data_IF_067869024343
#
_entry.id   IF_067869024343
#
_cell.length_a   1.000
_cell.length_b   1.000
_cell.length_c   1.000
_cell.angle_alpha   90.00
_cell.angle_beta   90.00
_cell.angle_gamma   90.00
#
_symmetry.space_group_name_H-M   'P 1'
#
loop_
_entity.id
_entity.type
_entity.pdbx_description
1 polymer ?
#
# COMPACT_ATOMS: atom_id res chain seq x y z
N UNK A 1 -44.18 -29.92 37.41
CA UNK A 1 -44.47 -29.43 36.28
C UNK A 1 -43.73 -28.53 35.48
N UNK A 2 -43.32 -29.27 33.91
CA UNK A 2 -42.07 -28.23 33.41
C UNK A 2 -42.34 -27.69 32.26
N UNK A 3 -41.63 -26.48 32.13
CA UNK A 3 -41.94 -25.11 30.58
C UNK A 3 -40.61 -25.25 30.41
N UNK A 4 -40.81 -25.47 28.65
CA UNK A 4 -39.94 -25.55 27.77
C UNK A 4 -39.88 -24.25 26.98
N UNK A 5 -38.09 -23.46 27.37
CA UNK A 5 -37.84 -22.58 26.91
C UNK A 5 -37.83 -22.96 25.20
N UNK A 6 -38.00 -22.65 24.02
CA UNK A 6 -38.13 -22.41 22.90
C UNK A 6 -37.30 -21.06 22.61
N UNK A 7 -35.89 -21.58 21.60
CA UNK A 7 -35.00 -20.83 21.23
C UNK A 7 -35.40 -20.76 19.91
N UNK A 8 -35.74 -19.29 20.01
CA UNK A 8 -35.78 -18.91 18.15
C UNK A 8 -34.79 -18.64 17.67
N UNK A 9 -34.15 -19.15 16.08
CA UNK A 9 -32.88 -19.19 16.08
C UNK A 9 -34.04 -18.49 14.42
N UNK A 10 -33.68 -16.95 14.62
CA UNK A 10 -33.87 -16.40 13.24
C UNK A 10 -33.38 -17.03 12.26
N UNK A 11 -33.97 -16.49 10.82
CA UNK A 11 -32.97 -17.44 9.69
C UNK A 11 -31.86 -16.53 9.19
N UNK A 12 -30.73 -16.91 9.27
CA UNK A 12 -29.42 -16.14 9.14
C UNK A 12 -29.78 -16.15 7.35
N UNK A 13 -28.91 -14.98 7.22
CA UNK A 13 -29.23 -14.73 5.30
C UNK A 13 -28.22 -14.80 5.06
N UNK A 14 -28.79 -15.82 3.82
CA UNK A 14 -27.85 -16.54 2.76
C UNK A 14 -26.84 -15.37 2.09
N UNK A 15 -27.59 -14.12 2.07
CA UNK A 15 -26.15 -13.31 1.78
C UNK A 15 -25.20 -13.02 2.56
N UNK A 16 -25.21 -13.02 3.64
CA UNK A 16 -24.19 -12.81 4.58
C UNK A 16 -23.19 -14.22 4.42
N UNK A 17 -23.48 -15.09 4.36
CA UNK A 17 -22.83 -16.24 3.93
C UNK A 17 -22.01 -15.98 3.02
N UNK A 18 -22.60 -15.62 1.91
CA UNK A 18 -21.93 -15.79 0.55
C UNK A 18 -21.24 -14.48 0.89
N UNK A 19 -21.32 -13.90 1.54
CA UNK A 19 -19.98 -12.64 1.35
C UNK A 19 -18.96 -13.00 1.65
N UNK A 20 -19.21 -13.88 3.22
CA UNK A 20 -17.98 -14.39 4.13
C UNK A 20 -16.85 -15.67 3.41
N UNK A 21 -18.23 -16.48 2.30
CA UNK A 21 -17.53 -17.30 1.01
C UNK A 21 -16.74 -16.63 0.30
N UNK A 22 -17.13 -15.80 -0.17
CA UNK A 22 -16.22 -14.89 -1.40
C UNK A 22 -15.05 -14.13 -0.89
N UNK A 23 -14.73 -13.65 0.64
CA UNK A 23 -14.03 -13.05 1.32
C UNK A 23 -13.67 -13.88 1.40
N UNK A 24 -13.12 -15.30 2.02
CA UNK A 24 -12.85 -16.75 2.69
C UNK A 24 -12.21 -16.99 1.03
N UNK A 25 -13.01 -17.10 -0.45
CA UNK A 25 -12.05 -17.33 -1.69
C UNK A 25 -10.71 -16.14 -2.36
N UNK A 26 -11.53 -15.12 -2.32
CA UNK A 26 -10.43 -13.88 -2.07
C UNK A 26 -9.71 -14.05 -1.60
N UNK A 27 -9.21 -14.47 -0.18
CA UNK A 27 -8.78 -14.69 1.06
C UNK A 27 -7.78 -15.81 0.61
N UNK A 28 -7.97 -16.68 0.09
CA UNK A 28 -7.69 -17.88 -0.20
C UNK A 28 -6.59 -18.22 -1.47
N UNK A 29 -6.77 -17.01 -2.63
CA UNK A 29 -5.54 -16.75 -2.94
C UNK A 29 -4.27 -15.68 -2.74
N UNK A 30 -3.27 -16.64 -2.22
CA UNK A 30 -2.27 -15.98 -1.71
C UNK A 30 -1.77 -15.13 -2.91
N UNK A 31 -1.40 -13.87 -1.73
CA UNK A 31 -0.50 -13.04 -3.03
C UNK A 31 -1.33 -11.66 -3.22
N UNK A 32 -1.71 -10.37 -3.23
CA UNK A 32 -1.62 -9.07 -3.15
C UNK A 32 -3.08 -8.52 -2.81
N UNK A 33 -2.45 -7.92 -1.34
CA UNK A 33 -2.95 -6.57 -0.94
C UNK A 33 -2.18 -5.71 -0.20
N UNK A 34 -1.17 -5.13 -1.19
CA UNK A 34 -0.25 -4.37 -0.35
C UNK A 34 -0.15 -2.73 -1.06
N UNK A 35 -0.92 -2.39 -0.88
CA UNK A 35 -1.38 -0.78 -0.56
C UNK A 35 -2.41 -0.83 0.55
N UNK A 36 -3.07 -1.82 0.86
CA UNK A 36 -3.37 -2.19 2.06
C UNK A 36 -2.78 -3.56 2.55
N UNK A 37 -1.65 -4.28 2.65
CA UNK A 37 -0.71 -5.24 2.62
C UNK A 37 -1.85 -6.25 3.74
N UNK A 38 -2.25 -6.86 3.25
CA UNK A 38 -2.93 -8.36 3.92
C UNK A 38 -2.12 -9.28 3.61
N UNK A 39 -0.79 -9.70 4.79
CA UNK A 39 -0.55 -10.97 4.83
C UNK A 39 -0.87 -11.72 5.55
N UNK A 40 -1.06 -12.82 4.64
CA UNK A 40 -1.31 -13.84 6.00
C UNK A 40 -0.41 -15.14 5.97
N UNK A 41 0.13 -15.32 6.90
CA UNK A 41 0.92 -16.52 7.38
C UNK A 41 0.14 -17.70 7.27
N UNK A 42 0.62 -18.73 6.38
CA UNK A 42 0.15 -20.26 6.76
C UNK A 42 1.25 -20.68 6.70
N UNK A 43 1.19 -21.73 7.69
CA UNK A 43 2.12 -22.51 7.74
C UNK A 43 2.95 -23.19 6.75
N UNK A 44 4.24 -23.44 7.18
CA UNK A 44 5.60 -23.55 6.44
C UNK A 44 5.01 -24.94 5.83
N UNK A 45 4.70 -25.36 4.70
CA UNK A 45 5.08 -26.50 3.88
C UNK A 45 6.61 -26.04 3.44
N UNK A 46 7.19 -27.40 2.99
CA UNK A 46 8.75 -27.47 2.65
C UNK A 46 9.06 -26.66 1.51
N UNK A 47 10.11 -26.11 1.03
CA UNK A 47 10.36 -24.78 -0.11
C UNK A 47 11.75 -26.16 -0.62
N UNK A 48 11.18 -25.82 -2.07
CA UNK A 48 12.30 -26.17 -2.65
C UNK A 48 12.98 -25.49 -2.69
N UNK A 49 14.14 -24.93 -2.54
CA UNK A 49 15.30 -23.62 -3.00
C UNK A 49 14.90 -23.58 -4.84
N UNK A 50 14.22 -21.66 -4.94
CA UNK A 50 14.32 -21.38 -6.28
C UNK A 50 15.68 -21.21 -6.91
N UNK A 51 16.29 -22.14 -8.13
CA UNK A 51 17.67 -21.39 -8.41
C UNK A 51 17.81 -20.42 -8.43
N UNK A 52 18.92 -20.04 -8.22
CA UNK A 52 19.62 -18.41 -8.19
C UNK A 52 19.23 -17.99 -9.40
N UNK A 53 18.19 -16.87 -9.92
CA UNK A 53 18.01 -16.11 -11.06
C UNK A 53 19.35 -15.29 -10.85
N UNK A 54 20.15 -15.34 -11.74
CA UNK A 54 21.23 -14.32 -12.34
C UNK A 54 20.69 -12.74 -11.74
N UNK A 55 21.89 -11.87 -10.35
CA UNK A 55 21.63 -10.76 -10.22
C UNK A 55 21.63 -10.05 -11.34
N UNK A 56 20.05 -9.55 -11.71
CA UNK A 56 20.29 -8.05 -12.93
C UNK A 56 20.87 -6.81 -11.74
N UNK A 57 22.10 -6.18 -12.25
CA UNK A 57 22.73 -5.40 -11.91
C UNK A 57 22.18 -4.48 -10.68
N UNK A 58 22.62 -4.63 -9.49
CA UNK A 58 22.08 -3.80 -8.32
C UNK A 58 21.09 -2.81 -9.04
N UNK A 59 19.76 -2.52 -8.04
CA UNK A 59 18.79 -1.80 -8.11
C UNK A 59 19.47 -0.37 -7.22
N UNK A 60 20.00 1.00 -7.25
CA UNK A 60 20.27 1.90 -6.60
C UNK A 60 18.82 3.23 -5.94
N UNK A 61 17.51 2.37 -5.41
CA UNK A 61 16.91 3.38 -5.40
C UNK A 61 17.12 4.49 -4.10
N UNK A 62 15.83 5.74 -4.89
CA UNK A 62 16.33 7.00 -4.57
C UNK A 62 16.35 7.06 -2.67
N UNK A 63 17.58 7.40 -2.05
CA UNK A 63 17.78 7.62 -0.62
C UNK A 63 17.93 8.99 -0.64
N UNK A 64 17.80 9.87 0.77
CA UNK A 64 18.16 11.40 1.03
C UNK A 64 18.44 11.12 2.45
N UNK A 65 18.93 12.44 3.35
CA UNK A 65 19.27 12.44 4.56
C UNK A 65 18.68 13.85 4.73
N UNK A 66 18.36 13.56 5.66
CA UNK A 66 17.88 14.97 6.63
C UNK A 66 18.98 15.14 8.06
N UNK A 67 19.32 16.35 8.05
CA UNK A 67 20.32 15.83 9.47
C UNK A 67 20.43 17.10 10.24
N UNK A 68 20.91 17.53 11.12
CA UNK A 68 21.75 18.45 12.27
C UNK A 68 22.72 18.36 12.99
N UNK A 69 23.31 18.82 14.12
CA UNK A 69 24.33 18.76 15.11
C UNK A 69 24.64 16.96 15.12
N UNK A 70 23.56 16.75 15.60
CA UNK A 70 23.31 15.23 16.68
C UNK A 70 22.14 14.27 16.26
N UNK A 71 21.37 14.12 14.88
CA UNK A 71 20.22 13.94 14.61
C UNK A 71 20.28 13.28 12.99
N UNK A 72 20.23 12.28 12.74
CA UNK A 72 20.32 12.17 11.21
C UNK A 72 19.16 11.36 10.88
N UNK A 73 18.21 11.56 9.67
CA UNK A 73 17.37 11.39 9.13
C UNK A 73 16.80 10.66 7.63
N UNK A 74 17.12 9.42 7.55
CA UNK A 74 17.04 9.04 6.21
C UNK A 74 16.21 8.82 5.89
N UNK A 75 15.58 9.24 4.47
CA UNK A 75 14.37 9.17 4.05
C UNK A 75 14.29 8.00 2.68
N UNK A 76 13.71 6.83 3.01
CA UNK A 76 13.80 5.75 1.51
C UNK A 76 12.38 6.11 0.79
N UNK A 77 12.13 6.12 -0.42
CA UNK A 77 11.38 5.49 -1.27
C UNK A 77 11.05 4.21 -1.59
N UNK A 78 9.96 3.20 -0.93
CA UNK A 78 9.31 2.33 -1.01
C UNK A 78 8.88 1.43 -2.52
N UNK A 79 8.66 0.59 -3.13
CA UNK A 79 7.33 -0.08 -4.06
C UNK A 79 7.42 -1.16 -3.27
N UNK A 80 5.96 -1.11 -3.16
CA UNK A 80 5.07 -1.93 -1.90
C UNK A 80 5.24 -3.83 -2.35
N UNK A 81 5.50 -4.09 -4.10
CA UNK A 81 5.50 -5.47 -4.77
C UNK A 81 6.48 -5.31 -5.26
N UNK A 82 7.41 -6.15 -5.45
CA UNK A 82 8.86 -6.37 -6.37
C UNK A 82 8.79 -7.81 -6.76
N UNK A 83 9.19 -8.21 -8.20
CA UNK A 83 9.70 -9.49 -8.27
C UNK A 83 10.65 -10.08 -7.42
N UNK A 84 11.11 -11.27 -7.06
CA UNK A 84 11.74 -12.14 -6.58
C UNK A 84 13.07 -11.74 -7.43
N UNK A 85 14.63 -11.62 -6.67
CA UNK A 85 15.39 -11.14 -7.38
C UNK A 85 16.03 -10.30 -7.12
N UNK A 86 15.37 -9.23 -7.28
CA UNK A 86 15.93 -7.65 -7.60
C UNK A 86 16.88 -7.59 -6.21
N UNK A 87 18.37 -7.05 -6.32
CA UNK A 87 19.12 -6.70 -5.35
C UNK A 87 18.92 -4.81 -5.01
N UNK A 88 18.86 -4.61 -4.28
CA UNK A 88 18.49 -3.38 -3.61
C UNK A 88 18.68 -2.71 -1.97
N UNK A 89 19.01 -3.75 -1.04
CA UNK A 89 18.74 -3.69 0.30
C UNK A 89 20.76 -3.65 0.51
N UNK A 90 21.33 -2.66 -0.14
CA UNK A 90 22.70 -3.07 -0.04
C UNK A 90 23.06 -1.78 -0.24
N UNK A 91 24.97 -1.15 -0.13
CA UNK A 91 25.50 -0.59 -0.48
C UNK A 91 24.87 1.07 0.38
N UNK A 92 24.45 2.02 0.03
CA UNK A 92 23.82 3.37 0.28
C UNK A 92 22.79 2.61 1.12
N UNK A 93 21.96 2.33 1.17
CA UNK A 93 20.44 1.44 1.76
C UNK A 93 20.57 0.71 2.80
N UNK A 94 21.80 -0.56 3.11
CA UNK A 94 21.78 -1.04 3.94
C UNK A 94 22.99 -0.12 4.92
N UNK A 95 23.60 0.65 4.16
CA UNK A 95 24.35 1.50 5.02
C UNK A 95 23.87 2.97 6.28
N UNK A 96 22.72 3.36 5.65
CA UNK A 96 21.96 3.69 6.03
C UNK A 96 20.88 3.14 6.93
N UNK A 97 20.54 1.96 6.89
CA UNK A 97 19.55 1.30 7.65
C UNK A 97 20.63 0.64 9.00
N UNK A 98 21.72 0.31 8.88
CA UNK A 98 22.72 0.04 9.64
C UNK A 98 23.17 0.57 10.47
N UNK A 99 23.62 2.42 9.98
CA UNK A 99 23.52 2.90 11.13
C UNK A 99 22.31 3.99 11.50
N UNK A 100 21.11 2.94 11.49
CA UNK A 100 19.89 4.09 12.10
C UNK A 100 19.60 2.85 13.58
N UNK A 101 19.27 3.43 14.71
CA UNK A 101 18.64 3.05 15.67
C UNK A 101 17.22 1.88 15.90
N UNK A 102 16.75 3.13 14.66
CA UNK A 102 15.15 3.04 14.80
C UNK A 102 14.84 2.72 13.48
N UNK A 103 13.90 2.10 13.06
CA UNK A 103 13.17 2.06 11.55
C UNK A 103 11.62 2.95 11.70
N UNK A 104 11.53 3.24 11.05
CA UNK A 104 10.06 3.85 10.64
C UNK A 104 9.16 4.13 9.51
N UNK A 105 8.38 3.04 9.48
CA UNK A 105 7.38 2.55 8.05
C UNK A 105 6.26 4.14 7.98
N UNK A 106 5.37 4.01 7.16
CA UNK A 106 4.09 4.63 6.89
C UNK A 106 3.68 4.19 7.76
N UNK A 107 3.26 2.65 8.27
CA UNK A 107 2.29 2.13 9.08
C UNK A 107 3.19 0.34 9.42
N UNK A 108 3.04 0.16 11.04
CA UNK A 108 3.13 -1.13 11.32
C UNK A 108 1.92 -1.98 11.02
N UNK A 109 1.66 -3.23 10.04
CA UNK A 109 1.32 -3.98 9.91
C UNK A 109 0.35 -4.56 10.97
N UNK A 110 -1.02 -4.32 11.52
CA UNK A 110 -1.59 -5.18 12.31
C UNK A 110 -1.71 -6.66 12.57
N UNK A 111 -1.94 -6.81 13.33
CA UNK A 111 -2.32 -8.88 12.89
C UNK A 111 -3.44 -8.86 11.63
N UNK A 112 -3.49 -10.22 11.17
CA UNK A 112 -4.36 -10.16 9.63
C UNK A 112 -6.07 -10.01 10.03
N UNK A 113 -6.67 -10.68 11.51
CA UNK A 113 -7.63 -10.48 11.58
C UNK A 113 -8.27 -9.02 12.17
N UNK A 114 -7.63 -8.54 12.90
CA UNK A 114 -7.50 -6.51 13.29
C UNK A 114 -7.41 -5.86 11.73
N UNK A 115 -6.77 -6.20 10.89
CA UNK A 115 -6.94 -5.78 9.31
C UNK A 115 -8.14 -6.06 8.78
N UNK A 116 -8.22 -7.01 8.92
CA UNK A 116 -9.58 -8.09 8.16
C UNK A 116 -10.88 -7.28 8.69
N UNK A 117 -10.91 -6.88 10.12
CA UNK A 117 -12.20 -6.26 10.51
C UNK A 117 -12.16 -4.58 10.10
N UNK A 118 -10.95 -4.32 10.19
CA UNK A 118 -10.81 -2.59 9.78
C UNK A 118 -11.65 -2.33 8.33
N UNK A 119 -11.06 -3.79 7.50
CA UNK A 119 -11.31 -3.39 5.65
C UNK A 119 -12.67 -3.70 5.91
N UNK A 120 -13.24 -4.82 6.90
CA UNK A 120 -15.12 -5.00 6.71
C UNK A 120 -15.66 -3.49 7.39
N UNK A 121 -15.42 -3.22 7.99
CA UNK A 121 -16.42 -1.67 9.29
C UNK A 121 -15.55 -0.59 8.30
N UNK A 122 -14.83 -0.36 7.07
CA UNK A 122 -13.97 0.64 6.30
C UNK A 122 -14.84 0.51 5.04
N UNK A 123 -14.58 -0.74 4.41
CA UNK A 123 -15.10 -0.41 3.08
C UNK A 123 -15.67 -1.55 2.20
N UNK A 124 -16.83 -2.39 3.39
CA UNK A 124 -17.66 -2.34 2.74
C UNK A 124 -19.30 -1.77 3.46
N UNK A 125 -20.02 -1.35 2.68
CA UNK A 125 -21.49 -0.44 2.59
C UNK A 125 -22.74 -2.28 3.46
N UNK A 126 -23.48 -1.55 3.98
CA UNK A 126 -23.95 -2.53 4.63
C UNK A 126 -25.49 -2.85 4.32
N UNK A 127 -25.61 -1.24 3.44
CA UNK A 127 -27.00 -0.62 2.77
C UNK A 127 -26.35 0.17 1.43
N UNK A 128 -27.85 0.70 0.85
CA UNK A 128 -27.71 1.01 -0.33
C UNK A 128 -27.73 0.35 -1.47
N UNK A 129 -27.81 1.59 -2.43
CA UNK A 129 -27.00 0.79 -3.80
C UNK A 129 -25.77 0.04 -3.93
N UNK A 130 -25.92 -0.96 -4.99
CA UNK A 130 -24.60 -2.05 -5.05
C UNK A 130 -23.54 -0.63 -5.98
N UNK A 131 -22.33 -1.34 -5.87
CA UNK A 131 -21.39 -0.60 -6.30
C UNK A 131 -21.46 -0.22 -8.22
N UNK A 132 -22.57 -1.45 -8.51
CA UNK A 132 -22.43 -1.40 -10.17
C UNK A 132 -23.74 -0.60 -10.28
N UNK A 133 -24.74 -0.51 -9.88
CA UNK A 133 -25.63 0.25 -9.58
C UNK A 133 -25.18 2.45 -9.65
N UNK A 134 -24.03 2.16 -8.92
CA UNK A 134 -23.85 3.49 -8.69
C UNK A 134 -22.53 4.08 -9.60
N UNK A 135 -21.98 2.97 -10.66
CA UNK A 135 -20.93 3.39 -10.96
C UNK A 135 -21.76 4.10 -12.69
N UNK A 136 -21.06 4.90 -13.63
CA UNK A 136 -21.67 5.32 -14.49
C UNK A 136 -21.60 4.34 -15.91
N UNK A 137 -22.73 4.41 -16.75
CA UNK A 137 -23.58 3.18 -17.63
C UNK A 137 -22.43 2.83 -18.61
N UNK A 138 -21.33 3.60 -19.09
CA UNK A 138 -20.21 3.27 -19.73
C UNK A 138 -19.06 2.69 -18.84
N UNK A 139 -18.85 2.30 -17.57
CA UNK A 139 -17.90 2.25 -17.12
C UNK A 139 -18.40 0.95 -16.43
N UNK A 140 -19.96 0.40 -16.32
CA UNK A 140 -20.51 -1.03 -16.44
C UNK A 140 -19.77 -2.19 -16.86
N UNK A 141 -19.18 -1.96 -17.79
CA UNK A 141 -18.81 -3.32 -18.31
C UNK A 141 -17.72 -3.71 -18.52
N UNK A 142 -16.77 -2.60 -18.08
CA UNK A 142 -15.65 -2.74 -18.31
C UNK A 142 -15.23 -3.25 -16.60
N UNK A 143 -15.53 -2.81 -15.85
CA UNK A 143 -15.67 -3.13 -14.42
C UNK A 143 -16.12 -4.78 -14.41
N UNK A 144 -17.06 -4.82 -14.74
CA UNK A 144 -17.82 -6.22 -15.19
C UNK A 144 -16.70 -7.07 -15.39
N UNK A 145 -15.53 -7.02 -16.71
CA UNK A 145 -14.82 -7.76 -17.03
C UNK A 145 -13.65 -7.45 -16.30
N UNK A 146 -13.23 -6.47 -15.75
CA UNK A 146 -11.96 -6.27 -14.52
C UNK A 146 -12.26 -7.39 -13.39
N UNK A 147 -13.76 -7.45 -13.06
CA UNK A 147 -13.74 -8.13 -12.04
C UNK A 147 -13.99 -10.24 -12.35
N UNK A 148 -14.56 -10.49 -13.60
CA UNK A 148 -14.52 -11.35 -13.96
C UNK A 148 -12.85 -11.88 -14.27
N UNK A 149 -12.12 -11.56 -14.64
CA UNK A 149 -10.50 -11.15 -14.92
C UNK A 149 -9.67 -11.73 -13.05
N UNK A 150 -10.74 -11.46 -12.50
CA UNK A 150 -9.82 -11.79 -11.34
C UNK A 150 -10.50 -13.02 -10.82
N UNK A 151 -11.43 -14.11 -11.82
CA UNK A 151 -11.56 -15.05 -11.66
C UNK A 151 -13.29 -15.13 -10.58
N UNK A 152 -13.74 -13.76 -10.42
CA UNK A 152 -14.85 -13.55 -9.60
C UNK A 152 -16.38 -13.21 -10.23
N UNK A 153 -17.09 -13.68 -9.47
CA UNK A 153 -18.41 -13.36 -10.44
C UNK A 153 -18.61 -11.38 -10.45
N UNK A 154 -19.06 -11.40 -11.54
CA UNK A 154 -19.06 -9.52 -11.74
C UNK A 154 -19.89 -8.86 -10.67
N UNK A 155 -20.51 -9.33 -9.89
CA UNK A 155 -20.84 -8.58 -8.99
C UNK A 155 -20.36 -8.92 -7.34
N UNK A 156 -18.67 -9.33 -7.47
CA UNK A 156 -18.28 -10.04 -6.43
C UNK A 156 -17.99 -8.90 -5.28
N UNK A 157 -18.06 -7.54 -5.90
CA UNK A 157 -17.73 -6.63 -5.17
C UNK A 157 -19.11 -5.76 -4.95
N UNK A 158 -20.15 -5.71 -5.53
CA UNK A 158 -21.34 -4.98 -5.03
C UNK A 158 -21.69 -4.34 -4.05
N UNK A 159 -20.83 -5.43 -2.81
CA UNK A 159 -21.04 -4.43 -1.29
C UNK A 159 -19.90 -3.74 -0.66
N UNK A 160 -19.20 -3.38 -1.50
CA UNK A 160 -17.78 -2.97 -1.42
C UNK A 160 -18.06 -1.61 -1.85
N UNK A 161 -17.12 -0.28 -1.20
CA UNK A 161 -17.24 0.95 -1.32
C UNK A 161 -16.30 0.87 -2.56
N UNK A 162 -16.77 2.47 -3.58
CA UNK A 162 -15.68 2.15 -4.71
C UNK A 162 -13.92 2.37 -4.48
N UNK A 163 -13.63 2.98 -3.28
CA UNK A 163 -12.30 2.79 -2.99
C UNK A 163 -11.87 1.78 -2.88
N UNK A 164 -12.45 0.58 -2.24
CA UNK A 164 -11.54 -0.80 -1.77
C UNK A 164 -11.99 -1.82 -3.02
N UNK A 165 -13.05 -1.44 -3.93
CA UNK A 165 -13.04 -2.30 -5.15
C UNK A 165 -11.43 -1.96 -5.80
N UNK A 166 -11.78 -0.42 -6.16
CA UNK A 166 -10.41 0.21 -6.72
C UNK A 166 -8.97 -0.64 -6.39
N UNK A 167 -8.82 -0.44 -5.11
CA UNK A 167 -7.49 -0.84 -4.29
C UNK A 167 -7.40 -2.73 -4.98
N UNK A 168 -8.35 -3.44 -4.99
CA UNK A 168 -8.29 -4.66 -5.27
C UNK A 168 -8.29 -5.06 -6.77
N UNK A 169 -8.56 -4.28 -7.60
CA UNK A 169 -8.90 -4.06 -8.73
C UNK A 169 -7.42 -3.88 -9.23
N UNK A 170 -6.48 -2.96 -8.80
CA UNK A 170 -5.17 -2.39 -8.72
C UNK A 170 -4.18 -4.00 -8.87
N UNK A 171 -4.64 -4.12 -7.17
CA UNK A 171 -3.22 -4.89 -6.36
C UNK A 171 -3.58 -6.36 -6.93
N UNK A 172 -4.58 -7.00 -6.83
CA UNK A 172 -4.68 -8.51 -7.18
C UNK A 172 -4.30 -9.32 -8.47
N UNK A 173 -4.26 -8.38 -9.80
CA UNK A 173 -3.68 -8.83 -10.92
C UNK A 173 -1.87 -8.33 -10.43
N UNK A 174 -1.32 -8.13 -10.07
CA UNK A 174 0.08 -8.09 -9.92
C UNK A 174 0.73 -9.46 -9.37
N UNK A 175 0.05 -9.95 -8.31
CA UNK A 175 0.43 -11.59 -8.16
C UNK A 175 0.43 -12.15 -9.73
N UNK A 176 -0.13 -12.11 -10.06
CA UNK A 176 -0.46 -12.97 -11.41
C UNK A 176 0.87 -12.46 -12.59
N UNK A 177 1.24 -11.28 -12.33
CA UNK A 177 2.93 -10.93 -12.88
C UNK A 177 3.97 -11.28 -12.63
N UNK A 178 3.67 -11.49 -11.50
CA UNK A 178 4.82 -12.28 -10.59
C UNK A 178 5.80 -10.91 -9.77
N UNK A 179 4.54 -10.57 -9.26
CA UNK A 179 4.99 -9.34 -8.28
C UNK A 179 4.30 -9.88 -6.86
N UNK A 180 5.29 -9.93 -5.83
CA UNK A 180 4.73 -9.97 -4.68
C UNK A 180 5.14 -9.21 -3.22
N UNK A 181 4.63 -8.78 -2.33
CA UNK A 181 4.90 -8.08 -1.05
C UNK A 181 5.50 -8.42 -0.75
N UNK A 182 6.07 -9.87 -0.15
CA UNK A 182 6.69 -10.69 0.46
C UNK A 182 8.25 -10.39 -0.21
N UNK A 183 8.41 -10.06 -1.27
CA UNK A 183 9.51 -9.34 -1.79
C UNK A 183 9.60 -7.45 -1.75
N UNK A 184 8.79 -7.00 -1.38
CA UNK A 184 8.42 -5.54 -0.95
C UNK A 184 9.42 -4.92 -0.02
N UNK A 185 10.19 -3.97 -0.44
CA UNK A 185 10.93 -3.44 0.46
C UNK A 185 10.52 -2.99 1.98
N UNK A 186 9.30 -2.81 2.31
CA UNK A 186 8.69 -3.05 3.94
C UNK A 186 8.89 -4.06 4.26
N UNK A 187 8.48 -5.50 3.98
CA UNK A 187 8.59 -6.37 4.53
C UNK A 187 9.98 -7.30 4.74
N UNK A 188 10.98 -6.71 3.56
CA UNK A 188 12.73 -6.76 3.84
C UNK A 188 13.36 -6.17 4.77
N UNK A 189 12.54 -4.93 5.11
CA UNK A 189 13.52 -3.77 6.10
C UNK A 189 12.40 -4.41 7.24
N UNK A 190 11.92 -4.87 7.59
CA UNK A 190 11.22 -5.31 8.60
C UNK A 190 11.55 -6.70 9.13
N UNK A 191 11.64 -7.79 8.80
CA UNK A 191 12.25 -8.66 8.75
C UNK A 191 14.16 -8.11 9.08
N UNK A 192 14.93 -7.37 8.45
CA UNK A 192 16.09 -7.12 8.95
C UNK A 192 16.19 -5.85 10.17
N UNK A 193 14.92 -5.41 10.60
CA UNK A 193 15.14 -4.91 11.63
C UNK A 193 14.94 -5.44 12.64
N UNK A 194 13.90 -6.44 13.14
CA UNK A 194 13.75 -7.85 13.65
C UNK A 194 14.80 -8.36 14.05
N UNK A 195 15.67 -8.72 12.96
CA UNK A 195 16.90 -9.80 13.18
C UNK A 195 17.95 -8.77 13.84
N UNK A 196 17.76 -7.47 13.89
CA UNK A 196 18.73 -6.58 14.19
C UNK A 196 18.36 -5.90 15.52
N UNK A 197 17.45 -6.60 16.01
CA UNK A 197 16.59 -6.13 17.46
C UNK A 197 16.22 -4.39 17.36
N UNK A 198 15.91 -3.83 16.44
CA UNK A 198 15.75 -2.41 16.14
C UNK A 198 14.18 -2.41 16.08
N UNK A 199 13.85 -1.13 17.03
CA UNK A 199 12.07 -0.79 16.86
C UNK A 199 11.59 -0.53 15.44
N UNK A 200 10.81 -0.98 15.43
CA UNK A 200 10.11 -0.48 14.34
C UNK A 200 8.32 0.43 14.82
N UNK A 201 8.41 1.05 13.97
CA UNK A 201 7.13 2.21 14.51
C UNK A 201 6.44 2.97 13.30
N UNK A 202 5.10 3.10 13.38
CA UNK A 202 4.31 3.49 11.50
C UNK A 202 4.63 5.03 12.17
N UNK A 203 4.57 5.96 11.22
CA UNK A 203 3.93 7.50 11.03
C UNK A 203 2.29 7.63 11.40
N UNK A 204 1.89 6.24 10.89
CA UNK A 204 0.34 6.33 10.59
C UNK A 204 0.10 5.25 11.27
N UNK A 205 -1.43 4.87 11.59
CA UNK A 205 -1.96 3.88 12.40
C UNK A 205 -2.95 2.86 11.04
N UNK A 206 -3.11 1.41 11.28
CA UNK A 206 -4.49 1.31 9.81
C UNK A 206 -5.31 2.07 10.00
N UNK A 207 -6.05 2.40 10.83
CA UNK A 207 -7.59 3.21 11.25
C UNK A 207 -7.54 4.04 10.51
N UNK A 208 -6.18 4.88 10.71
CA UNK A 208 -6.02 6.44 10.04
C UNK A 208 -5.64 6.08 8.18
N UNK A 209 -4.81 4.86 8.08
CA UNK A 209 -4.72 4.77 6.47
C UNK A 209 -5.60 4.47 5.47
N UNK A 210 -7.01 3.56 6.42
CA UNK A 210 -8.15 3.26 6.01
C UNK A 210 -9.10 3.87 5.97
N UNK A 211 -9.30 5.22 6.71
CA UNK A 211 -10.11 6.39 6.53
C UNK A 211 -9.86 7.12 5.91
N UNK A 212 -8.44 7.65 5.53
CA UNK A 212 -8.41 8.65 4.39
C UNK A 212 -9.28 7.87 3.34
N UNK A 213 -9.49 7.11 2.87
CA UNK A 213 -10.21 6.04 1.73
C UNK A 213 -11.53 6.42 2.28
N UNK A 214 -11.78 6.32 3.20
CA UNK A 214 -13.39 6.28 3.69
C UNK A 214 -13.45 7.83 4.00
N UNK A 215 -12.73 8.58 3.85
CA UNK A 215 -12.95 9.96 4.24
C UNK A 215 -13.28 10.50 3.01
N UNK A 216 -13.14 9.90 1.67
CA UNK A 216 -13.00 10.92 0.25
C UNK A 216 -14.65 10.96 -0.11
N UNK A 217 -15.12 11.96 -0.81
CA UNK A 217 -16.28 11.83 -0.83
C UNK A 217 -16.90 10.46 -1.84
N UNK A 218 -18.23 10.36 -2.03
CA UNK A 218 -18.34 9.42 -3.02
C UNK A 218 -18.22 9.44 -4.50
N UNK A 219 -18.42 11.20 -5.14
CA UNK A 219 -17.69 11.31 -6.20
C UNK A 219 -16.01 10.87 -6.05
N UNK A 220 -15.25 11.72 -5.55
CA UNK A 220 -14.29 11.12 -5.55
C UNK A 220 -13.56 9.85 -5.65
N UNK A 221 -14.15 8.91 -5.03
CA UNK A 221 -14.14 7.53 -5.01
C UNK A 221 -14.48 6.67 -6.58
N UNK A 222 -15.80 6.98 -6.84
CA UNK A 222 -16.13 6.74 -7.91
C UNK A 222 -15.11 7.18 -9.09
N UNK A 223 -14.84 8.25 -9.09
CA UNK A 223 -13.70 8.96 -10.32
C UNK A 223 -12.30 8.07 -9.85
N UNK A 224 -11.88 7.71 -8.49
CA UNK A 224 -10.48 6.64 -8.50
C UNK A 224 -11.09 5.64 -8.94
N UNK A 225 -11.91 4.62 -8.91
CA UNK A 225 -12.05 3.48 -9.07
C UNK A 225 -12.76 3.22 -10.77
N UNK A 226 -13.01 4.47 -11.33
CA UNK A 226 -13.27 4.98 -12.88
C UNK A 226 -11.64 4.88 -13.73
N UNK A 227 -10.94 5.64 -12.87
CA UNK A 227 -9.82 5.64 -13.83
C UNK A 227 -8.73 4.67 -13.17
N UNK A 228 -9.01 3.81 -12.48
CA UNK A 228 -8.69 2.26 -12.02
C UNK A 228 -8.45 1.10 -13.14
N UNK A 229 -10.20 1.19 -13.08
CA UNK A 229 -10.45 0.67 -14.57
C UNK A 229 -10.17 0.91 -16.05
N UNK A 230 -9.69 2.25 -16.20
CA UNK A 230 -9.14 2.69 -17.37
C UNK A 230 -7.58 2.68 -17.20
N UNK A 231 -6.95 2.33 -16.25
CA UNK A 231 -5.36 2.25 -16.66
C UNK A 231 -5.72 0.75 -16.49
N UNK A 232 -6.04 -0.38 -15.87
CA UNK A 232 -5.94 -1.60 -15.93
C UNK A 232 -5.11 -2.55 -17.03
N UNK A 233 -5.58 -1.80 -18.54
CA UNK A 233 -4.81 -2.28 -19.90
C UNK A 233 -3.29 -2.00 -19.41
N UNK A 234 -3.24 -1.36 -19.04
CA UNK A 234 -1.55 -0.79 -19.20
C UNK A 234 -0.78 -1.35 -17.58
N UNK A 235 -1.44 -1.90 -16.58
CA UNK A 235 -1.10 -2.28 -15.72
C UNK A 235 -0.09 -2.72 -15.95
N UNK A 236 0.52 -3.77 -16.89
CA UNK A 236 2.23 -4.40 -16.34
C UNK A 236 2.87 -3.50 -17.16
N UNK A 237 2.55 -2.93 -18.03
CA UNK A 237 4.04 -1.99 -18.43
C UNK A 237 3.97 -1.00 -17.63
N UNK A 238 3.05 -0.07 -16.88
CA UNK A 238 3.20 0.87 -16.09
C UNK A 238 3.69 0.36 -14.86
N UNK A 239 3.45 -0.71 -14.29
CA UNK A 239 4.33 -1.20 -13.25
C UNK A 239 5.92 -1.79 -13.24
N UNK A 240 6.35 -2.21 -14.37
CA UNK A 240 7.32 -2.62 -14.94
C UNK A 240 8.59 -1.15 -15.27
N UNK A 241 7.56 -0.30 -15.96
CA UNK A 241 8.05 1.47 -15.71
C UNK A 241 8.00 1.67 -14.43
N UNK A 242 7.68 1.96 -13.71
CA UNK A 242 7.70 2.71 -12.26
C UNK A 242 8.67 1.22 -11.38
N UNK A 243 9.02 -0.37 -11.32
CA UNK A 243 10.03 -0.53 -10.87
C UNK A 243 11.32 -0.09 -11.68
N UNK A 244 11.34 0.02 -12.63
CA UNK A 244 13.08 0.48 -13.78
C UNK A 244 12.93 1.96 -13.28
N UNK A 245 11.96 2.82 -13.19
CA UNK A 245 12.36 4.18 -12.27
C UNK A 245 12.93 4.63 -10.96
N UNK A 246 12.30 3.13 -10.42
CA UNK A 246 12.68 3.29 -8.89
C UNK A 246 13.96 2.45 -9.11
N UNK A 247 14.34 1.85 -9.32
CA UNK A 247 15.22 0.57 -9.51
C UNK A 247 16.73 2.03 -10.03
N UNK A 248 16.12 3.01 -10.91
CA UNK A 248 17.18 3.97 -11.41
C UNK A 248 17.48 5.16 -10.10
N UNK A 249 16.50 4.79 -9.41
CA UNK A 249 16.93 5.62 -8.42
C UNK A 249 16.51 7.11 -8.79
N UNK A 250 15.63 7.57 -9.91
CA UNK A 250 14.91 8.73 -10.49
C UNK A 250 13.44 9.11 -9.90
N UNK A 251 13.57 9.95 -9.09
CA UNK A 251 11.80 9.94 -8.55
C UNK A 251 11.59 11.05 -9.48
N UNK A 252 11.65 11.87 -10.31
CA UNK A 252 11.17 12.76 -11.06
C UNK A 252 10.26 11.92 -12.07
N UNK A 253 11.01 11.14 -12.69
CA UNK A 253 10.55 10.12 -13.98
C UNK A 253 9.61 9.47 -13.21
N UNK A 254 9.58 8.90 -11.52
CA UNK A 254 8.62 7.88 -11.00
C UNK A 254 7.32 9.27 -10.50
N UNK A 255 7.67 10.44 -10.25
CA UNK A 255 6.83 11.55 -10.10
C UNK A 255 6.06 11.53 -11.47
N UNK A 256 6.10 11.52 -12.43
CA UNK A 256 5.54 11.90 -14.03
C UNK A 256 4.30 10.92 -13.88
N UNK A 257 4.96 9.35 -13.15
CA UNK A 257 4.10 8.60 -13.99
C UNK A 257 2.82 8.16 -12.91
N UNK A 258 3.00 8.90 -11.71
CA UNK A 258 2.32 8.63 -10.79
C UNK A 258 1.27 9.71 -10.34
N UNK A 259 1.63 10.88 -10.70
CA UNK A 259 1.25 11.98 -11.00
C UNK A 259 0.24 12.52 -12.03
N UNK A 260 -0.04 11.34 -13.01
CA UNK A 260 -0.57 11.55 -14.03
C UNK A 260 -1.90 11.23 -13.72
N UNK A 261 -1.77 10.09 -13.17
CA UNK A 261 -3.05 9.13 -12.18
C UNK A 261 -3.77 9.98 -11.25
N UNK A 262 -3.65 11.10 -10.93
CA UNK A 262 -3.78 11.45 -9.69
C UNK A 262 -4.20 13.08 -10.54
N UNK A 263 -4.08 13.45 -11.37
CA UNK A 263 -4.07 15.00 -11.97
C UNK A 263 -5.88 14.97 -12.10
N UNK A 264 -6.41 14.09 -12.27
CA UNK A 264 -7.81 14.31 -12.40
C UNK A 264 -8.65 13.76 -11.09
N UNK A 265 -7.70 13.55 -9.75
CA UNK A 265 -8.44 13.10 -8.95
C UNK A 265 -7.78 14.28 -7.85
N UNK A 266 -8.08 15.42 -7.85
CA UNK A 266 -7.60 16.26 -6.63
C UNK A 266 -7.82 15.61 -5.05
N UNK A 267 -9.05 15.54 -4.89
CA UNK A 267 -9.44 15.44 -3.67
C UNK A 267 -8.63 13.90 -3.09
N UNK A 268 -8.32 13.21 -3.81
CA UNK A 268 -7.47 12.19 -3.70
C UNK A 268 -5.80 12.56 -3.52
N UNK A 269 -5.19 13.26 -4.36
CA UNK A 269 -4.61 13.84 -4.52
C UNK A 269 -4.06 14.54 -3.11
N UNK A 270 -4.98 15.34 -2.57
CA UNK A 270 -4.88 15.92 -1.44
C UNK A 270 -4.84 14.97 -0.50
N UNK A 271 -5.71 14.29 0.16
CA UNK A 271 -6.05 13.08 1.00
C UNK A 271 -4.70 12.27 1.27
N UNK A 272 -4.73 11.36 0.12
CA UNK A 272 -3.69 10.71 0.12
C UNK A 272 -2.49 10.79 -0.13
N UNK A 273 -1.49 11.99 -0.50
CA UNK A 273 -1.01 12.27 -0.88
C UNK A 273 -0.16 13.79 -0.15
N UNK A 274 -0.66 14.63 -0.26
CA UNK A 274 -0.47 16.07 -0.28
C UNK A 274 -0.32 16.13 1.53
N UNK A 275 -1.41 16.34 2.10
CA UNK A 275 -2.21 16.39 4.00
C UNK A 275 -1.38 15.19 4.20
N UNK A 276 -0.97 14.14 3.87
CA UNK A 276 -0.02 12.74 4.47
C UNK A 276 1.65 13.60 4.51
N UNK A 277 2.01 13.95 3.21
CA UNK A 277 3.32 14.56 3.21
C UNK A 277 3.40 15.79 3.86
N UNK A 278 2.55 16.58 4.16
CA UNK A 278 3.03 17.77 5.80
C UNK A 278 2.81 17.31 7.01
N UNK A 279 2.37 16.35 7.18
CA UNK A 279 2.45 16.09 8.54
C UNK A 279 3.62 14.78 8.69
N UNK A 280 3.61 14.29 8.08
CA UNK A 280 5.17 13.26 7.96
C UNK A 280 6.72 14.82 8.34
N UNK A 281 6.17 15.84 7.04
CA UNK A 281 7.13 16.72 7.44
C UNK A 281 7.22 16.98 8.92
N UNK A 282 6.31 17.89 9.24
CA UNK A 282 6.49 18.29 10.69
C UNK A 282 6.71 17.07 11.72
N UNK A 283 6.31 15.51 11.52
CA UNK A 283 6.86 14.53 12.13
C UNK A 283 8.72 14.92 12.38
N UNK A 284 9.19 14.72 10.82
CA UNK A 284 10.20 15.22 10.64
C UNK A 284 11.20 15.98 11.40
N UNK A 285 10.77 17.28 11.44
CA UNK A 285 10.90 18.52 11.77
C UNK A 285 11.08 17.96 13.69
N UNK A 286 10.05 17.32 13.78
CA UNK A 286 9.90 17.25 15.70
C UNK A 286 11.04 16.49 16.09
N UNK A 287 10.82 15.04 14.95
CA UNK A 287 12.43 14.31 15.07
C UNK A 287 13.48 14.31 15.25
N UNK A 288 13.69 15.79 14.33
CA UNK A 288 15.15 16.33 14.63
C UNK A 288 15.42 17.03 15.97
N UNK A 289 14.06 17.38 16.71
CA UNK A 289 15.00 17.90 18.40
C UNK A 289 15.21 16.75 18.96
N UNK A 290 15.17 15.38 18.72
CA UNK A 290 15.92 14.00 19.39
C UNK A 290 17.37 13.68 18.73
N UNK A 291 18.38 13.61 19.19
CA UNK A 291 19.31 12.92 19.04
C UNK A 291 19.20 11.90 18.44
N UNK A 292 19.82 10.87 17.37
CA UNK A 292 20.39 9.61 17.13
C UNK A 292 19.94 9.96 15.75
N UNK A 293 20.07 8.63 14.71
CA UNK A 293 19.99 7.98 13.88
C UNK A 293 18.49 7.31 13.26
N UNK A 294 17.50 7.57 12.50
CA UNK A 294 16.54 6.75 12.00
C UNK A 294 16.22 7.01 10.47
N UNK A 295 15.88 5.84 10.33
CA UNK A 295 15.62 4.86 8.73
C UNK A 295 13.78 5.19 8.59
N UNK A 296 13.56 5.94 7.90
CA UNK A 296 12.09 6.19 7.36
C UNK A 296 12.07 5.44 5.78
N UNK A 297 11.41 4.89 5.86
CA UNK A 297 10.65 4.29 4.64
C UNK A 297 9.26 4.05 4.14
N UNK A 298 8.75 4.85 3.23
CA UNK A 298 7.75 5.34 2.86
C UNK A 298 7.57 5.36 1.37
N UNK A 299 6.22 4.87 1.26
CA UNK A 299 6.04 4.84 -0.26
C UNK A 299 6.71 5.73 -1.43
N UNK A 300 7.49 5.06 -2.56
CA UNK A 300 8.20 6.47 -3.14
C UNK A 300 7.24 7.42 -4.04
N UNK A 301 6.13 7.63 -4.13
CA UNK A 301 5.68 8.67 -4.91
C UNK A 301 5.67 9.51 -3.53
N UNK A 302 5.97 8.88 -2.21
CA UNK A 302 5.98 10.59 -0.83
C UNK A 302 6.88 11.04 -0.76
N UNK A 303 8.17 10.75 -1.67
CA UNK A 303 9.19 11.46 -2.15
C UNK A 303 10.00 11.96 -3.76
N UNK A 304 8.51 11.87 -4.32
CA UNK A 304 8.45 12.24 -5.40
C UNK A 304 7.66 13.55 -5.92
N UNK A 305 8.39 14.20 -6.89
CA UNK A 305 7.34 15.64 -7.08
C UNK A 305 7.49 16.38 -6.20
N UNK A 306 6.65 17.55 -6.71
CA UNK A 306 6.74 18.42 -6.43
C UNK A 306 5.59 18.93 -4.94
N UNK A 307 4.96 17.90 -4.45
CA UNK A 307 4.10 17.93 -3.21
C UNK A 307 4.69 16.87 -2.00
N UNK A 308 5.85 16.24 -2.69
CA UNK A 308 6.85 15.45 -1.87
C UNK A 308 7.43 15.63 -0.38
N UNK A 309 7.83 14.59 0.89
CA UNK A 309 7.90 15.09 1.56
C UNK A 309 9.42 16.08 2.18
N UNK A 310 10.01 16.01 0.71
CA UNK A 310 11.30 17.09 0.67
C UNK A 310 10.61 18.62 0.09
N UNK A 311 9.95 19.02 -0.09
CA UNK A 311 8.88 19.86 -0.89
C UNK A 311 8.33 20.70 0.43
N UNK A 312 7.57 20.09 1.08
CA UNK A 312 6.72 20.07 2.67
C UNK A 312 8.16 20.64 3.58
N UNK A 313 9.03 19.56 3.59
CA UNK A 313 10.16 20.19 4.63
C UNK A 313 10.83 21.38 4.22
N UNK A 314 11.40 22.08 3.12
CA UNK A 314 11.38 23.07 2.21
C UNK A 314 10.59 24.35 3.08
N UNK A 315 9.57 23.83 2.96
CA UNK A 315 8.51 25.18 3.78
C UNK A 315 8.76 25.50 4.87
N UNK A 316 9.25 24.11 5.85
CA UNK A 316 9.45 24.65 7.05
C UNK A 316 11.18 24.77 7.70
N UNK A 317 12.06 25.32 6.89
CA UNK A 317 12.81 25.81 6.59
C UNK A 317 14.47 24.37 6.49
N UNK A 318 13.45 23.32 6.78
CA UNK A 318 14.32 22.15 6.60
C UNK A 318 15.09 21.66 5.02
N UNK A 319 15.94 20.99 4.87
CA UNK A 319 17.05 20.41 2.96
C UNK A 319 16.62 19.36 3.96
N UNK A 320 15.96 18.18 2.93
CA UNK A 320 16.49 17.17 2.60
C UNK A 320 17.87 16.86 1.80
N UNK A 321 19.05 16.21 2.01
CA UNK A 321 19.52 16.29 0.99
C UNK A 321 20.01 14.69 0.02
N UNK A 322 20.35 14.73 -1.30
CA UNK A 322 20.28 13.13 -1.82
C UNK A 322 21.43 12.44 -1.55
N UNK A 323 21.59 11.15 -1.21
CA UNK A 323 22.67 10.30 -1.16
C UNK A 323 23.07 9.99 -1.86
N UNK A 324 24.12 9.98 -2.82
CA UNK A 324 25.01 9.56 -3.78
C UNK A 324 25.55 8.20 -3.50
N UNK A 325 25.33 7.38 -4.08
CA UNK A 325 26.40 5.93 -3.95
C UNK A 325 26.59 5.73 -5.50
#
# INVERSE_FOLDING_TARGET
MRLGGVSYMGPTNDKDALALKLFSKIVSYRSALSAIAMAFALPACAQVAPKPVQAADGADPALWVVKDKDTTIYLFGTIHVLKPGMTWFDEAVKTAFDRSQQVVLEMVMPDPAKMQALVMATGVAKDGPTLTEQLPADKRAAYAEAVTDLGLPANAFDRFKPWLAATNLSITPLSKLGYDSANGPEQVITAAAKAAGKPVMGLETAEQQLGYFGSLSQKAQLQFLGSTIDELPKLETTMATMVDEWAKGDPEALAREMNDSLKDSPEVAKVLLIDRNARWAEWVKTRLGKPGTVFVAVGAGHLAGQDSVQAQLVKLGIKAERVNY
#
